data_IF_996345723193
#
_entry.id   IF_996345723193
#
_cell.length_a   1.000
_cell.length_b   1.000
_cell.length_c   1.000
_cell.angle_alpha   90.00
_cell.angle_beta   90.00
_cell.angle_gamma   90.00
#
_symmetry.space_group_name_H-M   'P 1'
#
loop_
_entity.id
_entity.type
_entity.pdbx_description
1 polymer ?
#
# COMPACT_ATOMS: atom_id res chain seq x y z
N UNK A 1 -24.48 57.42 -11.56
CA UNK A 1 -24.58 56.43 -10.10
C UNK A 1 -23.68 55.85 -9.43
N UNK A 2 -23.41 56.35 -8.07
CA UNK A 2 -22.51 55.58 -7.19
C UNK A 2 -21.17 55.01 -7.30
N UNK A 3 -19.87 55.45 -7.26
CA UNK A 3 -19.14 55.44 -5.70
C UNK A 3 -19.56 53.74 -4.62
N UNK A 4 -18.17 53.01 -4.80
CA UNK A 4 -16.71 53.66 -4.36
C UNK A 4 -16.16 52.33 -4.06
N UNK A 5 -14.85 52.34 -4.01
CA UNK A 5 -13.71 51.38 -2.75
C UNK A 5 -14.08 51.40 -1.48
N UNK A 6 -13.07 49.61 -1.48
CA UNK A 6 -12.77 49.99 -0.33
C UNK A 6 -11.41 48.36 0.09
N UNK A 7 -10.52 48.82 -0.08
CA UNK A 7 -9.73 47.96 0.66
C UNK A 7 -9.76 47.83 1.38
N UNK A 8 -9.92 46.53 2.29
CA UNK A 8 -9.25 46.40 3.47
C UNK A 8 -8.59 44.71 3.89
N UNK A 9 -7.13 45.43 3.79
CA UNK A 9 -6.24 44.18 4.60
C UNK A 9 -6.30 43.95 5.87
N UNK A 10 -6.63 42.65 6.93
CA UNK A 10 -6.26 42.87 7.82
C UNK A 10 -5.50 41.67 8.04
N UNK A 11 -4.52 41.50 8.67
CA UNK A 11 -3.45 40.63 9.32
C UNK A 11 -3.46 40.47 10.69
N UNK A 12 -3.81 39.71 11.40
CA UNK A 12 -3.68 39.18 12.53
C UNK A 12 -3.27 38.12 13.20
N UNK A 13 -2.97 37.21 14.07
CA UNK A 13 -1.67 38.27 14.97
C UNK A 13 -1.65 36.80 15.50
N UNK A 14 0.40 37.04 15.55
CA UNK A 14 0.87 36.25 16.16
C UNK A 14 1.14 36.24 17.84
N UNK A 15 0.42 35.38 18.53
CA UNK A 15 0.32 35.67 19.49
C UNK A 15 0.19 34.56 20.36
N UNK A 16 1.12 33.74 20.48
CA UNK A 16 1.44 32.24 21.29
C UNK A 16 1.94 32.93 22.41
N UNK A 17 0.95 32.85 23.30
CA UNK A 17 0.86 33.11 24.55
C UNK A 17 2.06 31.75 25.69
N UNK A 18 3.46 32.96 25.78
CA UNK A 18 4.07 31.75 26.36
C UNK A 18 3.94 31.89 27.96
N UNK A 19 3.15 30.45 28.48
CA UNK A 19 2.88 31.38 29.90
C UNK A 19 3.84 29.97 30.36
N UNK A 20 4.98 30.43 31.10
CA UNK A 20 5.52 29.22 32.19
C UNK A 20 5.20 29.63 33.52
N UNK A 21 5.01 28.67 34.14
CA UNK A 21 4.75 28.08 35.23
C UNK A 21 5.12 26.61 35.36
N UNK A 22 5.62 25.51 36.49
CA UNK A 22 6.54 25.92 37.15
C UNK A 22 6.46 24.20 38.25
N UNK A 23 7.49 23.91 37.95
CA UNK A 23 7.92 22.19 38.62
C UNK A 23 7.38 21.90 39.88
N UNK A 24 6.81 20.55 39.64
CA UNK A 24 6.63 19.55 40.51
C UNK A 24 7.69 18.73 40.92
N UNK A 25 8.75 18.75 41.68
CA UNK A 25 9.50 17.27 42.14
C UNK A 25 8.54 16.67 42.13
N UNK A 26 8.58 15.05 42.16
CA UNK A 26 8.65 14.03 43.66
C UNK A 26 8.76 12.67 42.89
N UNK A 27 9.69 12.04 43.00
CA UNK A 27 10.35 10.66 43.90
C UNK A 27 9.64 9.29 42.70
N UNK A 28 10.67 8.88 41.98
CA UNK A 28 11.44 7.43 41.98
C UNK A 28 10.06 6.39 41.64
N UNK A 29 9.82 5.26 40.66
CA UNK A 29 10.04 4.10 40.49
C UNK A 29 11.00 3.46 39.40
N UNK A 30 12.16 2.77 40.02
CA UNK A 30 12.36 1.76 39.25
C UNK A 30 11.71 0.67 38.55
N UNK A 31 11.22 1.22 37.32
CA UNK A 31 10.72 -0.18 36.52
C UNK A 31 11.64 0.22 35.91
N UNK A 32 12.15 -1.13 35.81
CA UNK A 32 13.27 -1.87 34.31
C UNK A 32 12.50 -1.70 33.21
N UNK A 33 12.70 -0.69 31.93
CA UNK A 33 12.52 -1.02 31.07
C UNK A 33 12.91 -2.54 30.06
N UNK A 34 12.53 -3.36 30.58
CA UNK A 34 12.41 -4.29 29.94
C UNK A 34 11.82 -4.05 28.46
N UNK A 35 12.80 -3.06 27.53
CA UNK A 35 12.71 -2.88 26.23
C UNK A 35 12.78 -4.25 25.44
N UNK A 36 11.66 -4.84 25.66
CA UNK A 36 11.39 -6.15 24.46
C UNK A 36 11.40 -5.07 23.10
N UNK A 37 12.49 -5.26 22.47
CA UNK A 37 12.62 -5.27 21.02
C UNK A 37 11.84 -6.54 20.79
N UNK A 38 10.78 -6.58 20.18
CA UNK A 38 9.89 -7.75 19.13
C UNK A 38 10.62 -7.26 18.18
N UNK A 39 12.10 -7.54 17.93
CA UNK A 39 12.90 -7.90 16.68
C UNK A 39 11.97 -8.96 16.14
N UNK A 40 10.67 -8.78 15.75
CA UNK A 40 10.53 -9.95 15.12
C UNK A 40 10.85 -9.41 14.04
N UNK A 41 12.21 -9.95 13.68
CA UNK A 41 12.70 -10.32 12.62
C UNK A 41 12.23 -11.40 12.44
N UNK A 42 11.34 -12.15 11.94
CA UNK A 42 10.76 -12.88 11.14
C UNK A 42 11.92 -13.36 9.82
N UNK A 43 12.56 -13.90 10.64
CA UNK A 43 13.37 -14.50 9.42
C UNK A 43 12.29 -15.48 8.31
N UNK A 44 12.20 -14.62 6.99
CA UNK A 44 11.06 -15.09 6.32
C UNK A 44 11.74 -16.02 5.86
N UNK A 45 11.62 -17.36 5.79
CA UNK A 45 12.29 -18.49 4.92
C UNK A 45 12.38 -18.10 3.62
N UNK A 46 13.11 -18.03 2.80
CA UNK A 46 13.24 -17.42 1.09
C UNK A 46 12.08 -18.29 0.85
N UNK A 47 10.45 -17.49 0.59
CA UNK A 47 9.65 -17.53 -0.22
C UNK A 47 9.95 -18.08 -1.69
N UNK A 48 10.02 -19.73 -1.55
CA UNK A 48 9.74 -20.04 -2.84
C UNK A 48 8.66 -19.51 -3.89
N UNK A 49 8.79 -18.09 -4.39
CA UNK A 49 7.85 -18.09 -5.44
C UNK A 49 8.58 -18.25 -7.06
N UNK A 50 7.25 -19.28 -7.65
CA UNK A 50 7.13 -19.41 -8.89
C UNK A 50 7.69 -18.87 -9.90
N UNK A 51 8.73 -18.97 -10.90
CA UNK A 51 9.02 -18.15 -11.82
C UNK A 51 7.63 -17.55 -12.60
N UNK A 52 7.52 -16.55 -13.11
CA UNK A 52 7.07 -15.30 -13.60
C UNK A 52 7.41 -14.53 -14.49
N UNK A 53 5.88 -13.91 -15.84
CA UNK A 53 6.56 -13.15 -16.55
C UNK A 53 5.31 -11.82 -16.44
N UNK A 54 6.20 -10.93 -16.09
CA UNK A 54 4.78 -9.33 -16.47
C UNK A 54 4.42 -9.37 -17.91
N UNK A 55 3.14 -9.60 -18.69
CA UNK A 55 3.55 -9.12 -19.76
C UNK A 55 3.09 -7.83 -20.54
N UNK A 56 1.90 -7.67 -19.88
CA UNK A 56 1.21 -6.36 -19.28
C UNK A 56 1.29 -5.25 -17.98
N UNK A 57 2.16 -3.85 -18.09
CA UNK A 57 1.70 -3.50 -17.18
C UNK A 57 1.48 -1.44 -17.09
N UNK A 58 0.19 -1.34 -16.84
CA UNK A 58 -0.11 0.34 -17.29
C UNK A 58 0.50 0.83 -16.58
N UNK A 59 1.60 2.00 -16.79
CA UNK A 59 1.94 2.82 -16.59
C UNK A 59 1.59 4.07 -15.79
N UNK A 60 0.53 4.67 -16.54
CA UNK A 60 -0.74 5.89 -16.45
C UNK A 60 -1.79 5.70 -15.78
N UNK A 61 -2.51 6.25 -14.96
CA UNK A 61 -3.47 6.95 -14.75
C UNK A 61 -3.77 6.41 -12.82
N UNK A 62 -4.74 6.59 -12.85
CA UNK A 62 -5.31 6.19 -11.22
C UNK A 62 -5.02 4.50 -10.88
N UNK A 63 -5.87 3.91 -12.31
CA UNK A 63 -6.12 2.84 -11.96
C UNK A 63 -5.53 1.57 -13.00
N UNK A 64 -4.45 0.83 -12.83
CA UNK A 64 -3.67 0.61 -13.78
C UNK A 64 -3.42 -1.12 -13.70
N UNK A 65 -3.84 -1.61 -14.51
CA UNK A 65 -3.84 -3.29 -15.21
C UNK A 65 -1.98 -3.72 -14.96
N UNK A 66 -1.56 -5.13 -14.19
CA UNK A 66 -0.91 -5.68 -14.61
C UNK A 66 -1.07 -7.24 -14.52
N UNK A 67 -0.72 -7.17 -15.60
CA UNK A 67 -0.71 -8.76 -16.34
C UNK A 67 0.70 -9.31 -16.38
N UNK A 68 0.29 -11.12 -15.40
CA UNK A 68 1.73 -11.64 -14.79
C UNK A 68 1.26 -13.35 -15.51
N UNK A 69 2.12 -13.93 -16.27
CA UNK A 69 1.83 -15.12 -16.89
C UNK A 69 3.11 -15.99 -15.83
N UNK A 70 2.06 -17.62 -15.46
CA UNK A 70 2.70 -18.35 -14.98
C UNK A 70 2.66 -19.69 -15.61
N UNK A 71 3.51 -20.71 -15.35
CA UNK A 71 3.44 -21.97 -16.35
C UNK A 71 3.17 -22.95 -15.42
N UNK A 72 2.85 -22.16 -14.08
CA UNK A 72 2.30 -23.82 -12.60
C UNK A 72 1.10 -22.96 -12.33
N UNK A 73 0.11 -23.69 -11.79
CA UNK A 73 -0.81 -22.94 -10.84
C UNK A 73 -0.57 -23.38 -9.14
N UNK A 74 0.74 -23.54 -9.13
CA UNK A 74 1.33 -23.53 -7.52
C UNK A 74 1.73 -21.97 -7.16
N UNK A 75 1.72 -21.77 -6.18
CA UNK A 75 2.65 -20.83 -5.38
C UNK A 75 2.09 -19.53 -6.26
N UNK A 76 0.94 -19.09 -6.44
CA UNK A 76 0.42 -17.98 -7.00
C UNK A 76 -0.30 -16.82 -6.44
N UNK A 77 -0.42 -17.01 -5.04
CA UNK A 77 -0.39 -16.28 -3.82
C UNK A 77 1.03 -15.63 -3.80
N UNK A 78 2.03 -16.53 -3.48
CA UNK A 78 3.55 -15.88 -4.00
C UNK A 78 3.88 -15.37 -4.73
N UNK A 79 3.50 -15.40 -6.26
CA UNK A 79 3.45 -14.49 -7.68
C UNK A 79 3.12 -13.19 -7.01
N UNK A 80 1.74 -12.99 -6.88
CA UNK A 80 0.46 -12.00 -6.49
C UNK A 80 1.57 -11.37 -5.80
N UNK A 81 1.70 -11.34 -4.18
CA UNK A 81 2.97 -10.84 -3.35
C UNK A 81 3.93 -9.77 -3.63
N UNK A 82 5.26 -11.29 -4.28
CA UNK A 82 6.22 -10.38 -5.30
C UNK A 82 5.82 -10.14 -6.15
N UNK A 83 4.82 -9.46 -6.73
CA UNK A 83 4.67 -9.05 -7.76
C UNK A 83 4.12 -7.37 -6.83
N UNK A 84 2.89 -7.57 -6.00
CA UNK A 84 2.77 -6.93 -5.69
C UNK A 84 3.10 -5.20 -4.33
N UNK A 85 4.16 -6.40 -4.06
CA UNK A 85 5.51 -5.78 -3.32
C UNK A 85 6.51 -4.59 -4.32
N UNK A 86 6.49 -4.67 -5.32
CA UNK A 86 7.03 -3.88 -6.24
C UNK A 86 6.08 -2.86 -6.74
N UNK A 87 5.28 -2.91 -6.15
CA UNK A 87 4.22 -1.65 -7.21
C UNK A 87 4.28 -0.66 -6.08
N UNK A 88 4.63 0.56 -6.27
CA UNK A 88 4.84 1.64 -5.63
C UNK A 88 4.80 3.39 -5.75
N UNK A 89 4.35 3.50 -7.46
CA UNK A 89 3.61 4.45 -7.24
C UNK A 89 2.27 4.51 -7.12
N UNK A 90 1.82 5.78 -6.60
CA UNK A 90 0.21 6.29 -6.06
C UNK A 90 -0.59 6.19 -7.04
N UNK A 91 -1.59 4.32 -6.81
CA UNK A 91 -2.51 4.28 -8.28
C UNK A 91 -2.86 2.47 -7.46
N UNK A 92 -4.41 2.56 -7.81
CA UNK A 92 -4.90 1.34 -7.73
C UNK A 92 -4.25 0.54 -8.74
N UNK A 93 -3.28 -0.58 -8.26
CA UNK A 93 -3.34 -2.02 -9.11
C UNK A 93 -4.76 -3.15 -9.21
N UNK A 94 -4.96 -3.39 -10.55
CA UNK A 94 -5.63 -4.69 -10.37
C UNK A 94 -4.47 -5.68 -11.10
N UNK A 95 -3.96 -7.10 -10.57
CA UNK A 95 -3.22 -8.26 -10.61
C UNK A 95 -3.79 -8.51 -11.45
N UNK A 96 -3.69 -9.54 -12.46
CA UNK A 96 -4.03 -10.43 -13.44
C UNK A 96 -3.01 -11.78 -13.53
N UNK A 97 -3.38 -12.60 -12.95
CA UNK A 97 -2.79 -14.08 -13.13
C UNK A 97 -3.23 -15.21 -14.10
N UNK A 98 -2.32 -14.69 -15.03
CA UNK A 98 -3.26 -16.11 -16.02
C UNK A 98 -1.84 -17.03 -16.21
N UNK A 99 -2.31 -18.11 -16.95
CA UNK A 99 -1.71 -19.44 -17.20
C UNK A 99 -0.71 -18.74 -18.95
N UNK A 100 0.62 -18.96 -18.74
CA UNK A 100 1.34 -18.83 -19.80
C UNK A 100 0.78 -20.13 -20.91
N UNK A 101 0.94 -19.55 -22.23
CA UNK A 101 0.63 -18.59 -22.37
C UNK A 101 -0.52 -17.96 -23.36
N UNK A 102 -0.83 -16.67 -22.79
CA UNK A 102 -2.18 -15.53 -23.17
C UNK A 102 -3.72 -17.00 -22.49
N UNK A 103 -2.98 -17.95 -21.80
CA UNK A 103 -4.51 -18.81 -21.16
C UNK A 103 -4.99 -18.46 -20.17
N UNK A 104 -5.80 -19.45 -19.57
CA UNK A 104 -7.06 -19.03 -18.68
C UNK A 104 -6.52 -18.63 -17.37
N UNK A 105 -7.38 -17.21 -16.87
CA UNK A 105 -6.85 -16.24 -16.02
C UNK A 105 -7.00 -17.61 -14.27
N UNK A 106 -6.39 -17.57 -13.50
CA UNK A 106 -6.34 -18.22 -12.35
C UNK A 106 -6.17 -17.57 -10.86
N UNK A 107 -6.16 -16.15 -11.14
CA UNK A 107 -5.90 -15.29 -9.78
C UNK A 107 -6.30 -14.03 -10.13
N UNK A 108 -6.93 -13.16 -9.37
CA UNK A 108 -7.15 -11.79 -9.63
C UNK A 108 -6.58 -10.89 -8.28
N UNK A 109 -6.14 -10.15 -8.33
CA UNK A 109 -5.57 -9.53 -7.06
C UNK A 109 -5.46 -7.81 -7.39
N UNK A 110 -5.52 -7.04 -5.68
CA UNK A 110 -5.73 -5.49 -5.76
C UNK A 110 -4.64 -5.14 -5.09
N UNK A 111 -3.87 -4.21 -5.12
CA UNK A 111 -2.79 -3.23 -4.73
C UNK A 111 -3.34 -2.12 -4.89
N UNK A 112 -3.54 -1.23 -3.68
CA UNK A 112 -3.47 -0.08 -3.00
C UNK A 112 -1.96 0.69 -2.35
N UNK A 113 -1.64 1.68 -2.93
CA UNK A 113 -1.00 2.02 -3.30
C UNK A 113 -1.17 3.61 -2.98
N UNK A 114 -0.99 4.60 -2.08
CA UNK A 114 -2.01 6.22 -1.80
C UNK A 114 -2.93 6.06 -2.05
N UNK A 115 -3.48 7.17 -1.29
CA UNK A 115 -4.94 7.91 -1.08
C UNK A 115 -5.38 7.22 -3.10
N UNK A 116 -4.98 7.42 -3.86
CA UNK A 116 -5.48 7.35 -5.48
C UNK A 116 -5.91 5.82 -5.00
N UNK A 117 -4.51 4.88 -4.83
CA UNK A 117 -4.61 3.52 -4.99
C UNK A 117 -6.08 2.78 -3.98
N UNK A 118 -6.30 3.53 -2.57
CA UNK A 118 -7.26 3.46 -1.60
C UNK A 118 -8.79 3.41 -2.27
N UNK A 119 -9.02 4.99 -2.83
CA UNK A 119 -9.98 5.57 -3.20
C UNK A 119 -10.32 4.20 -5.16
N UNK A 120 -9.42 4.11 -5.80
CA UNK A 120 -9.38 3.29 -7.05
C UNK A 120 -9.87 1.69 -6.42
N UNK A 121 -9.38 0.94 -5.68
CA UNK A 121 -9.45 -0.59 -4.83
C UNK A 121 -10.53 -0.60 -3.91
N UNK A 122 -11.28 0.26 -3.54
CA UNK A 122 -11.69 0.26 -2.03
C UNK A 122 -11.07 0.06 -1.19
N UNK A 123 -9.82 -0.58 -1.09
CA UNK A 123 -8.98 -0.82 0.18
C UNK A 123 -8.24 0.08 0.98
N UNK A 124 -7.57 0.34 1.94
CA UNK A 124 -6.96 0.85 2.79
C UNK A 124 -5.53 0.90 1.83
N UNK A 125 -5.18 2.09 1.98
CA UNK A 125 -3.50 2.46 1.95
C UNK A 125 -2.53 1.44 2.20
N UNK A 126 -1.59 0.81 1.15
CA UNK A 126 -0.63 0.02 1.42
C UNK A 126 -1.01 -1.39 1.40
N UNK A 127 -2.50 -1.55 1.56
CA UNK A 127 -3.29 -3.33 1.41
C UNK A 127 -2.95 -3.75 0.05
N UNK A 128 -3.75 -5.22 0.39
CA UNK A 128 -3.71 -5.80 -0.92
C UNK A 128 -4.45 -6.74 -0.51
N UNK A 129 -5.23 -7.58 -1.84
CA UNK A 129 -6.16 -8.48 -1.75
C UNK A 129 -6.16 -9.22 -2.87
N UNK A 130 -6.36 -10.76 -2.47
CA UNK A 130 -5.58 -11.78 -3.23
C UNK A 130 -6.69 -12.80 -3.55
N UNK A 131 -7.57 -13.24 -4.91
CA UNK A 131 -8.85 -14.16 -4.97
C UNK A 131 -8.37 -14.98 -5.94
N UNK A 132 -8.04 -16.21 -5.84
CA UNK A 132 -7.81 -17.22 -6.21
C UNK A 132 -8.73 -17.97 -7.13
N UNK A 133 -8.85 -18.12 -8.65
CA UNK A 133 -9.77 -18.48 -9.31
C UNK A 133 -10.12 -19.87 -8.92
N UNK A 134 -11.49 -20.26 -8.94
CA UNK A 134 -11.97 -22.00 -8.34
C UNK A 134 -11.94 -22.81 -9.59
N UNK A 135 -11.44 -24.11 -8.93
CA UNK A 135 -11.16 -24.91 -10.22
C UNK A 135 -9.91 -24.61 -11.62
N UNK A 136 -9.77 -22.91 -11.50
CA UNK A 136 -8.64 -22.74 -12.34
C UNK A 136 -7.11 -23.13 -12.72
N UNK A 137 -6.39 -23.96 -13.57
CA UNK A 137 -5.77 -24.34 -13.64
C UNK A 137 -4.82 -24.71 -14.72
N UNK A 138 -3.42 -24.33 -15.20
CA UNK A 138 -2.68 -24.44 -16.15
C UNK A 138 -3.01 -25.90 -17.06
N UNK A 139 -2.42 -25.78 -18.13
CA UNK A 139 -2.35 -26.95 -18.65
C UNK A 139 -1.16 -27.59 -18.43
N UNK A 140 -1.18 -28.92 -18.16
CA UNK A 140 0.48 -29.89 -17.89
C UNK A 140 0.96 -29.96 -19.38
#
# INVERSE_FOLDING_TARGET
>A
MSHTRHTRTTVGDHTVKRTATAAVLLAAALATLTACSSDDSTDAAPKNTPAYEITRQDDSGNQRIVTVEVKTTDGMQDVFEDVAGKLSEDAGYFVEINCAPGGARLANGKKAVGNMGAAATGLDDGKSEYEAQPNAKCPA
#
